data_IF_401854599211
#
_entry.id   IF_401854599211
#
_cell.length_a   1.000
_cell.length_b   1.000
_cell.length_c   1.000
_cell.angle_alpha   90.00
_cell.angle_beta   90.00
_cell.angle_gamma   90.00
#
_symmetry.space_group_name_H-M   'P 1'
#
loop_
_entity.id
_entity.type
_entity.pdbx_description
1 polymer ?
#
# COMPACT_ATOMS: atom_id res chain seq x y z
N UNK A 1 -16.58 -19.56 16.14
CA UNK A 1 -15.41 -18.54 16.83
C UNK A 1 -15.95 -16.99 16.85
N UNK A 2 -16.11 -15.78 17.35
CA UNK A 2 -16.42 -14.49 16.95
C UNK A 2 -15.80 -13.87 16.63
N UNK A 3 -15.60 -13.59 15.19
CA UNK A 3 -14.60 -12.92 14.58
C UNK A 3 -14.89 -11.30 15.41
N UNK A 4 -13.55 -10.93 15.08
CA UNK A 4 -13.12 -9.32 15.71
C UNK A 4 -14.13 -8.56 14.53
N UNK A 5 -14.24 -7.74 15.21
CA UNK A 5 -15.13 -6.31 14.28
C UNK A 5 -14.08 -5.61 13.54
N UNK A 6 -14.68 -5.04 12.28
CA UNK A 6 -13.90 -4.76 11.21
C UNK A 6 -13.38 -2.73 11.86
N UNK A 7 -12.11 -2.78 11.76
CA UNK A 7 -11.78 -1.13 11.72
C UNK A 7 -11.99 -0.26 11.28
N UNK A 8 -12.94 0.74 11.71
CA UNK A 8 -13.41 1.57 11.03
C UNK A 8 -13.09 3.15 11.48
N UNK A 9 -12.13 3.75 10.79
CA UNK A 9 -12.00 5.15 11.08
C UNK A 9 -12.52 6.13 9.80
N UNK A 10 -12.79 7.19 9.72
CA UNK A 10 -13.18 7.76 8.46
C UNK A 10 -11.48 8.24 8.37
N UNK A 11 -11.32 8.94 6.88
CA UNK A 11 -10.16 9.16 6.07
C UNK A 11 -8.94 8.07 6.31
N UNK A 12 -9.38 7.00 6.03
CA UNK A 12 -8.28 5.72 6.47
C UNK A 12 -8.32 5.14 5.09
N UNK A 13 -7.06 4.86 4.60
CA UNK A 13 -6.51 4.16 3.54
C UNK A 13 -6.88 2.45 4.09
N UNK A 14 -7.06 2.05 2.90
CA UNK A 14 -7.53 0.09 2.68
C UNK A 14 -7.29 -0.62 1.97
N UNK A 15 -6.37 -1.50 2.10
CA UNK A 15 -6.19 -2.23 0.71
C UNK A 15 -7.19 -3.28 0.90
N UNK A 16 -7.84 -2.89 0.39
CA UNK A 16 -9.37 -4.74 0.05
C UNK A 16 -8.40 -5.21 -0.95
N UNK A 17 -8.96 -6.96 -0.61
CA UNK A 17 -8.44 -7.62 -1.23
C UNK A 17 -10.32 -8.76 -1.21
N UNK A 18 -11.05 -8.84 -2.56
CA UNK A 18 -11.80 -9.71 -2.29
C UNK A 18 -11.17 -11.07 -3.00
N UNK A 19 -11.92 -11.82 -2.71
CA UNK A 19 -11.30 -13.42 -3.27
C UNK A 19 -12.77 -14.66 -3.96
N UNK A 20 -12.44 -15.17 -4.74
CA UNK A 20 -13.61 -15.92 -5.63
C UNK A 20 -13.38 -16.74 -4.75
N UNK A 21 -14.88 -17.86 -4.10
CA UNK A 21 -14.78 -18.90 -3.67
C UNK A 21 -13.99 -20.03 -4.17
N UNK A 22 -13.29 -21.02 -3.12
CA UNK A 22 -12.48 -21.59 -3.50
C UNK A 22 -11.32 -21.40 -5.00
N UNK A 23 -11.07 -20.30 -4.70
CA UNK A 23 -10.24 -19.65 -5.69
C UNK A 23 -10.77 -19.44 -7.12
N UNK A 24 -11.53 -19.72 -7.32
CA UNK A 24 -12.71 -19.62 -8.49
C UNK A 24 -12.63 -18.65 -9.73
N UNK A 25 -12.72 -18.70 -10.54
CA UNK A 25 -12.91 -17.43 -11.53
C UNK A 25 -13.41 -16.83 -11.23
N UNK A 26 -14.26 -15.56 -10.79
CA UNK A 26 -15.11 -14.13 -10.99
C UNK A 26 -15.18 -13.30 -11.87
N UNK A 27 -14.24 -13.59 -12.79
CA UNK A 27 -14.57 -12.81 -14.17
C UNK A 27 -14.02 -13.60 -15.13
N UNK A 28 -15.50 -14.37 -15.89
CA UNK A 28 -15.38 -15.32 -17.07
C UNK A 28 -15.13 -14.42 -18.53
N UNK A 29 -16.03 -13.73 -18.28
CA UNK A 29 -16.00 -12.61 -20.18
C UNK A 29 -15.43 -11.15 -19.41
N UNK A 30 -15.30 -10.14 -20.34
CA UNK A 30 -14.98 -8.77 -20.78
C UNK A 30 -16.08 -8.32 -19.88
N UNK A 31 -17.15 -8.49 -20.42
CA UNK A 31 -18.42 -8.12 -19.87
C UNK A 31 -18.81 -7.74 -18.11
N UNK A 32 -18.09 -9.36 -17.76
CA UNK A 32 -17.52 -9.47 -16.29
C UNK A 32 -17.10 -8.48 -15.61
N UNK A 33 -15.81 -8.02 -16.31
CA UNK A 33 -14.91 -6.85 -15.71
C UNK A 33 -15.81 -5.79 -15.49
N UNK A 34 -16.44 -5.55 -16.92
CA UNK A 34 -16.97 -4.01 -17.29
C UNK A 34 -18.34 -3.72 -16.18
N UNK A 35 -19.19 -5.18 -16.08
CA UNK A 35 -20.00 -4.99 -15.00
C UNK A 35 -19.72 -4.63 -13.50
N UNK A 36 -18.52 -5.23 -13.03
CA UNK A 36 -17.83 -5.00 -11.79
C UNK A 36 -17.39 -3.21 -11.38
N UNK A 37 -16.71 -3.02 -12.40
CA UNK A 37 -15.88 -1.91 -12.74
C UNK A 37 -17.08 -0.34 -12.93
N UNK A 38 -18.09 -0.61 -13.32
CA UNK A 38 -19.60 -0.02 -13.42
C UNK A 38 -20.38 0.47 -11.87
N UNK A 39 -20.21 -0.82 -11.45
CA UNK A 39 -20.64 -1.08 -10.14
C UNK A 39 -19.68 -0.38 -9.13
N UNK A 40 -19.03 -0.22 -9.30
CA UNK A 40 -17.73 0.08 -8.24
C UNK A 40 -17.57 1.95 -8.79
N UNK A 41 -17.42 2.16 -9.48
CA UNK A 41 -18.12 3.92 -10.13
C UNK A 41 -19.41 4.36 -9.39
N UNK A 42 -20.25 3.37 -9.79
CA UNK A 42 -21.68 4.04 -9.46
C UNK A 42 -21.75 4.18 -8.36
N UNK A 43 -20.74 3.16 -6.86
CA UNK A 43 -21.13 2.91 -5.43
C UNK A 43 -20.13 3.80 -4.76
N UNK A 44 -19.13 4.50 -5.30
CA UNK A 44 -17.80 5.00 -5.05
C UNK A 44 -18.54 6.71 -4.24
N UNK A 45 -18.90 6.82 -5.17
CA UNK A 45 -19.85 8.59 -4.88
C UNK A 45 -20.32 8.55 -3.26
N UNK A 46 -21.47 7.87 -3.28
CA UNK A 46 -22.58 7.82 -2.36
C UNK A 46 -21.76 7.33 -1.42
N UNK A 47 -20.73 6.52 -1.53
CA UNK A 47 -20.54 5.47 -0.07
C UNK A 47 -18.92 7.05 0.47
N UNK A 48 -18.92 7.59 0.24
CA UNK A 48 -17.75 8.65 -0.05
C UNK A 48 -16.18 8.49 -0.41
N UNK A 49 -16.19 7.58 -1.05
CA UNK A 49 -15.00 6.49 -1.01
C UNK A 49 -14.31 7.14 -2.42
N UNK A 50 -12.56 7.30 -1.99
CA UNK A 50 -11.81 7.66 -3.21
C UNK A 50 -10.55 6.09 -3.16
N UNK A 51 -11.04 6.00 -4.59
CA UNK A 51 -9.83 4.79 -5.28
C UNK A 51 -8.64 5.46 -5.95
N UNK A 52 -7.35 4.69 -4.98
CA UNK A 52 -6.41 5.51 -4.99
C UNK A 52 -5.49 4.38 -6.06
N UNK A 53 -6.13 3.04 -6.46
CA UNK A 53 -5.30 1.96 -7.76
C UNK A 53 -6.88 0.92 -7.13
N UNK A 54 -6.66 0.08 -8.53
CA UNK A 54 -7.51 -0.95 -8.56
C UNK A 54 -6.77 -2.40 -9.47
N UNK A 55 -6.95 -3.20 -9.01
CA UNK A 55 -6.82 -4.59 -10.49
C UNK A 55 -7.51 -5.31 -9.70
N UNK A 56 -8.92 -6.16 -10.79
CA UNK A 56 -9.57 -6.82 -10.89
C UNK A 56 -8.63 -7.98 -11.44
N UNK A 57 -8.36 -9.37 -10.96
CA UNK A 57 -7.85 -10.27 -11.41
C UNK A 57 -8.64 -11.00 -11.64
N UNK A 58 -8.59 -12.71 -12.35
CA UNK A 58 -9.36 -13.53 -12.77
C UNK A 58 -10.51 -14.13 -11.83
N UNK A 59 -9.49 -14.36 -10.72
CA UNK A 59 -10.17 -14.97 -8.99
C UNK A 59 -10.25 -14.01 -8.18
N UNK A 60 -9.78 -12.73 -7.69
CA UNK A 60 -9.81 -12.11 -6.52
C UNK A 60 -9.53 -10.14 -7.15
N UNK A 61 -9.80 -9.61 -6.41
CA UNK A 61 -9.79 -8.20 -6.77
C UNK A 61 -9.11 -7.83 -5.54
N UNK A 62 -7.63 -6.89 -5.94
CA UNK A 62 -7.36 -5.60 -5.30
C UNK A 62 -8.12 -3.98 -5.57
N UNK A 63 -8.48 -3.34 -3.94
CA UNK A 63 -8.51 -1.95 -4.41
C UNK A 63 -8.00 -1.24 -3.24
N UNK A 64 -7.30 -0.02 -3.41
CA UNK A 64 -6.70 0.63 -2.47
C UNK A 64 -7.71 2.00 -2.51
N UNK A 65 -8.45 1.71 -1.12
CA UNK A 65 -9.52 2.95 -0.81
C UNK A 65 -9.24 3.72 -0.30
N UNK A 66 -9.08 5.00 0.07
CA UNK A 66 -9.68 6.25 1.24
C UNK A 66 -10.75 5.72 1.29
N UNK A 67 -11.45 5.83 3.01
CA UNK A 67 -12.87 6.46 3.10
C UNK A 67 -12.88 7.91 3.42
N UNK A 68 -14.42 8.64 2.91
CA UNK A 68 -14.72 9.25 3.99
C UNK A 68 -15.52 9.42 5.05
N UNK A 69 -16.49 9.84 5.17
CA UNK A 69 -17.16 10.08 6.61
C UNK A 69 -18.15 8.69 7.09
N UNK A 70 -18.33 7.70 5.62
CA UNK A 70 -19.03 6.17 5.61
C UNK A 70 -17.90 4.88 6.13
N UNK A 71 -18.78 4.06 6.35
CA UNK A 71 -17.37 3.01 6.77
C UNK A 71 -17.86 2.10 5.46
N UNK A 72 -16.51 2.10 4.83
CA UNK A 72 -16.39 0.88 3.96
C UNK A 72 -17.09 -0.16 3.64
N UNK A 73 -17.51 -1.09 4.53
CA UNK A 73 -18.38 -1.72 4.59
C UNK A 73 -19.63 -1.40 3.79
N UNK A 74 -20.05 -0.58 3.30
CA UNK A 74 -21.34 0.29 2.87
C UNK A 74 -20.68 0.38 1.22
N UNK A 75 -20.05 0.51 0.78
CA UNK A 75 -19.31 0.04 -0.42
C UNK A 75 -19.20 -1.09 -1.15
N UNK A 76 -18.26 -1.84 0.29
CA UNK A 76 -18.26 -3.56 0.09
C UNK A 76 -19.31 -4.15 -0.19
N UNK A 77 -20.43 -3.89 0.87
CA UNK A 77 -21.42 -4.60 0.71
C UNK A 77 -22.49 -4.39 -0.62
N UNK A 78 -22.76 -3.09 -0.97
CA UNK A 78 -23.03 -2.58 -1.92
C UNK A 78 -22.61 -3.30 -3.73
N UNK A 79 -21.83 -3.27 -3.55
CA UNK A 79 -20.98 -3.96 -4.69
C UNK A 79 -20.92 -5.18 -4.69
N UNK A 80 -20.40 -5.85 -3.54
CA UNK A 80 -20.40 -7.58 -4.08
C UNK A 80 -21.60 -7.94 -4.03
N UNK A 81 -22.71 -7.80 -3.40
CA UNK A 81 -23.92 -8.09 -3.46
C UNK A 81 -24.00 -7.73 -4.84
N UNK A 82 -24.64 -6.87 -5.36
CA UNK A 82 -24.74 -6.78 -7.02
C UNK A 82 -23.97 -7.31 -8.25
N UNK A 83 -22.37 -7.25 -7.83
CA UNK A 83 -21.82 -8.28 -8.68
C UNK A 83 -22.10 -9.69 -8.50
N UNK A 84 -22.09 -10.09 -7.21
CA UNK A 84 -22.73 -11.66 -7.36
C UNK A 84 -23.73 -12.16 -7.90
N UNK A 85 -25.18 -11.36 -7.52
CA UNK A 85 -26.92 -11.65 -8.30
C UNK A 85 -26.01 -11.14 -9.99
N UNK A 86 -25.83 -10.20 -10.16
CA UNK A 86 -25.12 -10.40 -11.87
C UNK A 86 -24.48 -11.42 -11.80
N UNK A 87 -23.25 -11.87 -11.60
CA UNK A 87 -22.54 -13.23 -12.07
C UNK A 87 -23.74 -14.31 -11.99
N UNK A 88 -24.14 -14.39 -10.87
CA UNK A 88 -25.05 -16.13 -10.84
C UNK A 88 -26.18 -15.86 -11.91
N UNK A 89 -26.71 -14.82 -12.05
CA UNK A 89 -27.85 -14.78 -13.35
C UNK A 89 -27.45 -14.99 -14.61
N UNK A 90 -26.29 -14.31 -15.14
CA UNK A 90 -25.15 -14.59 -16.39
C UNK A 90 -25.17 -15.80 -16.34
N UNK A 91 -24.40 -16.32 -15.79
CA UNK A 91 -23.44 -17.77 -15.94
C UNK A 91 -24.23 -19.14 -14.99
N UNK A 92 -25.62 -18.75 -14.82
CA UNK A 92 -26.69 -19.23 -14.44
C UNK A 92 -25.86 -20.09 -12.91
N UNK A 93 -25.44 -19.89 -12.02
CA UNK A 93 -24.95 -20.16 -10.82
C UNK A 93 -26.11 -19.77 -9.72
N UNK A 94 -25.72 -20.62 -8.75
CA UNK A 94 -26.63 -20.19 -7.22
C UNK A 94 -25.37 -20.45 -5.73
N UNK A 95 -25.36 -19.95 -5.09
CA UNK A 95 -24.54 -19.94 -4.36
C UNK A 95 -23.52 -18.47 -4.14
N UNK A 96 -22.51 -19.13 -3.33
CA UNK A 96 -21.52 -17.76 -2.63
C UNK A 96 -20.81 -17.82 -3.72
N UNK A 97 -20.77 -16.33 -4.68
CA UNK A 97 -19.30 -15.86 -5.53
C UNK A 97 -18.10 -15.70 -5.20
N UNK A 98 -17.91 -14.98 -3.72
CA UNK A 98 -16.41 -15.06 -3.26
C UNK A 98 -16.48 -15.65 -1.89
N UNK A 99 -15.18 -15.92 -1.35
CA UNK A 99 -14.99 -16.59 0.10
C UNK A 99 -15.27 -16.58 1.45
N UNK A 100 -16.80 -15.67 1.28
CA UNK A 100 -17.01 -14.67 2.25
C UNK A 100 -16.92 -12.66 2.37
N UNK A 101 -16.56 -12.67 3.40
CA UNK A 101 -15.93 -10.90 3.69
C UNK A 101 -14.89 -10.37 2.77
N UNK A 102 -15.25 -9.62 2.66
CA UNK A 102 -13.27 -9.12 2.22
C UNK A 102 -12.53 -8.71 3.13
N UNK A 103 -10.92 -8.98 2.52
CA UNK A 103 -10.33 -8.40 3.75
C UNK A 103 -9.91 -6.75 3.29
N UNK A 104 -9.86 -6.15 4.58
CA UNK A 104 -9.35 -4.97 5.10
C UNK A 104 -8.24 -4.23 5.66
N UNK A 105 -7.27 -4.23 4.61
CA UNK A 105 -5.81 -4.10 5.76
C UNK A 105 -5.62 -2.12 6.19
N UNK A 106 -5.35 -2.01 7.08
CA UNK A 106 -5.29 -0.07 7.11
C UNK A 106 -4.11 -0.23 6.98
N UNK A 107 -3.95 0.90 6.02
CA UNK A 107 -2.79 0.94 5.57
C UNK A 107 -2.35 2.60 5.96
N UNK A 108 -1.03 3.05 6.19
CA UNK A 108 -1.02 4.30 6.77
C UNK A 108 -0.55 4.86 5.42
N UNK A 109 -1.07 5.70 5.23
CA UNK A 109 -0.67 6.46 4.00
C UNK A 109 0.10 6.88 3.36
N UNK A 110 1.23 8.03 4.01
CA UNK A 110 2.25 8.01 3.43
C UNK A 110 3.54 7.66 3.20
N UNK A 111 3.79 6.24 3.60
CA UNK A 111 4.61 5.53 3.48
C UNK A 111 4.41 4.67 2.48
N UNK A 112 3.24 3.87 2.58
CA UNK A 112 3.06 2.66 1.52
C UNK A 112 1.96 3.34 0.77
N UNK A 113 1.56 4.40 0.47
CA UNK A 113 0.41 5.04 -0.91
C UNK A 113 1.16 4.74 -2.24
N UNK A 114 2.49 5.01 -2.25
CA UNK A 114 2.89 4.67 -3.86
C UNK A 114 3.44 3.54 -3.95
N UNK A 115 4.15 2.89 -3.07
CA UNK A 115 4.26 0.86 -3.07
C UNK A 115 3.19 0.62 -3.35
N UNK A 116 1.87 0.94 -2.57
CA UNK A 116 0.68 0.02 -2.74
C UNK A 116 -0.36 0.04 -3.94
N UNK A 117 0.04 1.38 -4.70
CA UNK A 117 -0.22 1.48 -6.45
C UNK A 117 0.35 0.81 -7.07
N UNK A 118 1.66 0.87 -6.93
CA UNK A 118 2.69 -0.36 -7.80
C UNK A 118 2.68 -1.57 -7.27
N UNK A 119 2.10 -1.90 -6.34
CA UNK A 119 2.30 -3.23 -5.80
C UNK A 119 0.79 -3.43 -6.54
N UNK A 120 -0.06 -3.13 -6.42
CA UNK A 120 -1.45 -3.41 -7.05
C UNK A 120 -1.65 -3.47 -8.58
N UNK A 121 -1.24 -2.39 -9.12
CA UNK A 121 -0.39 -2.31 -10.77
C UNK A 121 0.26 -3.29 -11.38
N UNK A 122 1.24 -3.88 -10.44
CA UNK A 122 1.87 -5.15 -11.21
C UNK A 122 1.69 -6.67 -11.06
N UNK A 123 0.16 -6.56 -10.16
CA UNK A 123 -0.27 -8.08 -9.82
C UNK A 123 -0.40 -9.10 -10.82
N UNK A 124 -0.81 -8.27 -12.54
CA UNK A 124 -1.05 -9.24 -13.35
C UNK A 124 0.39 -9.87 -13.65
N UNK A 125 1.70 -8.66 -14.15
CA UNK A 125 2.60 -9.27 -14.45
C UNK A 125 2.94 -10.08 -13.17
N UNK A 126 3.25 -10.30 -11.75
CA UNK A 126 3.78 -11.40 -10.75
C UNK A 126 2.24 -12.46 -11.48
N UNK A 127 1.62 -12.54 -11.52
CA UNK A 127 0.70 -13.51 -11.67
C UNK A 127 0.92 -14.21 -12.97
N UNK A 128 1.99 -13.61 -13.70
CA UNK A 128 2.00 -14.20 -14.77
C UNK A 128 1.33 -13.92 -16.58
N UNK A 129 0.26 -13.30 -15.68
CA UNK A 129 -0.90 -12.99 -16.87
C UNK A 129 -0.20 -12.07 -18.15
N UNK A 130 0.20 -10.93 -18.14
CA UNK A 130 0.91 -10.02 -18.91
C UNK A 130 2.59 -10.03 -18.78
N UNK A 131 3.09 -9.88 -19.53
CA UNK A 131 4.81 -9.57 -19.52
C UNK A 131 4.83 -7.99 -19.32
N UNK A 132 4.07 -7.33 -19.76
CA UNK A 132 4.17 -5.77 -19.26
C UNK A 132 2.61 -5.11 -18.62
N UNK A 133 2.15 -4.18 -17.42
CA UNK A 133 0.97 -3.99 -17.11
C UNK A 133 0.68 -3.35 -17.85
N UNK A 134 0.83 -2.40 -18.98
CA UNK A 134 0.25 -1.83 -19.82
C UNK A 134 -0.75 -2.81 -20.67
N UNK A 135 -0.27 -3.98 -20.92
CA UNK A 135 -1.34 -5.08 -21.79
C UNK A 135 -2.25 -5.22 -20.70
N UNK A 136 -2.34 -4.98 -19.70
CA UNK A 136 -4.10 -5.81 -18.55
C UNK A 136 -4.60 -4.77 -18.45
N UNK A 137 -5.56 -4.43 -19.65
CA UNK A 137 -7.17 -3.91 -18.95
C UNK A 137 -7.77 -3.58 -18.22
N UNK A 138 -7.73 -4.38 -17.12
CA UNK A 138 -8.36 -4.34 -16.06
C UNK A 138 -8.15 -4.02 -14.33
N UNK A 139 -6.97 -2.96 -14.65
CA UNK A 139 -6.35 -2.54 -13.70
C UNK A 139 -6.62 -1.05 -13.68
N UNK A 140 -6.23 0.09 -12.66
CA UNK A 140 -6.27 1.66 -12.77
C UNK A 140 -4.59 1.78 -13.47
N UNK A 141 -4.16 1.02 -13.86
CA UNK A 141 -2.52 1.39 -14.55
C UNK A 141 -2.86 2.37 -15.94
N UNK A 142 -3.30 2.03 -16.60
CA UNK A 142 -3.59 2.70 -17.66
C UNK A 142 -4.15 4.38 -17.61
N UNK A 143 -4.88 4.41 -16.58
CA UNK A 143 -5.55 5.88 -16.09
C UNK A 143 -4.50 6.89 -15.50
N UNK A 144 -3.52 6.22 -14.45
CA UNK A 144 -1.97 6.52 -14.34
C UNK A 144 -1.42 7.16 -15.53
N UNK A 145 -0.91 5.85 -16.34
CA UNK A 145 -0.54 6.30 -17.45
C UNK A 145 -0.79 7.72 -18.67
N UNK A 146 -2.11 8.06 -19.06
CA UNK A 146 -2.82 8.54 -19.16
C UNK A 146 -3.15 9.76 -18.96
N UNK A 147 -3.18 9.88 -17.22
CA UNK A 147 -2.89 11.29 -16.73
C UNK A 147 -4.47 11.44 -16.85
N UNK A 148 -5.56 10.70 -16.93
CA UNK A 148 -6.95 11.25 -16.96
C UNK A 148 -7.74 10.57 -16.00
N UNK A 149 -8.51 11.16 -15.53
CA UNK A 149 -9.54 10.71 -14.87
C UNK A 149 -10.55 9.95 -15.26
N UNK A 150 -11.18 8.90 -15.03
CA UNK A 150 -12.30 8.02 -14.80
C UNK A 150 -13.58 8.19 -13.73
N UNK A 151 -14.73 7.69 -14.29
CA UNK A 151 -15.42 7.94 -13.41
C UNK A 151 -15.15 6.94 -12.28
N UNK A 152 -14.24 6.17 -11.70
CA UNK A 152 -13.85 5.09 -11.04
C UNK A 152 -12.44 5.62 -10.17
N UNK A 153 -12.17 6.37 -11.16
CA UNK A 153 -10.35 6.75 -10.49
C UNK A 153 -9.54 7.67 -10.90
N UNK A 154 -9.29 8.56 -10.14
CA UNK A 154 -8.78 9.88 -10.29
C UNK A 154 -7.13 9.81 -9.76
N UNK A 155 -6.66 9.71 -10.99
CA UNK A 155 -4.80 9.61 -11.00
C UNK A 155 -4.05 11.25 -10.51
N UNK A 156 -4.54 12.19 -10.81
CA UNK A 156 -3.91 13.24 -10.47
C UNK A 156 -3.64 13.12 -8.90
N UNK A 157 -4.13 12.90 -7.69
CA UNK A 157 -3.53 13.34 -6.78
C UNK A 157 -2.39 12.21 -6.48
N UNK A 158 -2.07 10.86 -7.19
CA UNK A 158 -1.49 10.04 -6.85
C UNK A 158 -0.33 10.74 -7.67
N UNK A 159 -0.56 11.12 -9.20
CA UNK A 159 0.69 11.37 -10.20
C UNK A 159 1.34 12.78 -9.85
N UNK A 160 0.70 13.81 -8.73
CA UNK A 160 1.43 14.67 -8.26
C UNK A 160 1.80 14.02 -6.75
N UNK A 161 2.12 12.65 -6.42
CA UNK A 161 2.91 12.64 -5.15
C UNK A 161 4.30 11.72 -6.23
N UNK A 162 3.87 11.53 -7.46
CA UNK A 162 4.98 10.86 -7.93
C UNK A 162 5.81 11.31 -9.00
N UNK A 163 5.15 13.30 -8.87
CA UNK A 163 6.22 13.48 -9.62
C UNK A 163 5.78 13.44 -11.34
N UNK A 164 4.79 13.15 -11.98
CA UNK A 164 3.98 12.91 -12.87
C UNK A 164 4.01 11.45 -13.86
N UNK A 165 3.34 10.99 -14.97
CA UNK A 165 3.67 10.19 -15.39
C UNK A 165 4.50 9.59 -15.97
N UNK A 166 5.27 10.56 -15.93
CA UNK A 166 6.75 9.45 -16.32
C UNK A 166 7.43 9.12 -15.77
N UNK A 167 7.62 9.48 -14.61
CA UNK A 167 8.07 9.25 -13.06
C UNK A 167 7.00 8.31 -12.72
N UNK A 168 5.96 8.49 -12.63
CA UNK A 168 4.82 6.77 -12.60
C UNK A 168 5.85 5.94 -12.99
N UNK A 169 5.75 6.18 -14.34
CA UNK A 169 5.75 4.96 -15.20
C UNK A 169 7.39 3.98 -15.38
N UNK A 170 8.09 4.72 -14.90
CA UNK A 170 9.42 4.84 -14.64
C UNK A 170 9.50 4.15 -13.12
N UNK A 171 8.61 4.21 -12.32
CA UNK A 171 8.69 3.88 -10.97
C UNK A 171 8.06 2.36 -11.45
N UNK A 172 7.13 2.26 -11.93
CA UNK A 172 6.22 0.88 -12.19
C UNK A 172 7.21 0.15 -12.44
N UNK A 173 7.74 -0.02 -14.08
CA UNK A 173 8.96 -0.13 -14.74
C UNK A 173 10.09 -0.61 -13.83
N UNK A 174 10.73 -0.25 -12.75
CA UNK A 174 11.50 -0.58 -11.93
C UNK A 174 11.19 -1.87 -10.98
N UNK A 175 9.74 -1.62 -10.75
CA UNK A 175 9.43 -2.84 -10.06
C UNK A 175 8.94 -3.91 -10.24
N UNK A 176 9.20 -4.28 -11.29
CA UNK A 176 8.94 -5.16 -12.32
C UNK A 176 9.42 -6.32 -12.17
N UNK A 177 10.97 -6.35 -12.19
CA UNK A 177 11.96 -7.14 -11.46
C UNK A 177 11.77 -7.85 -10.08
N UNK A 178 10.98 -6.90 -9.32
CA UNK A 178 10.78 -7.33 -7.86
C UNK A 178 9.85 -8.64 -7.59
N UNK A 179 10.37 -9.30 -7.19
CA UNK A 179 9.66 -10.77 -7.08
C UNK A 179 8.26 -10.87 -6.37
N UNK A 180 7.87 -12.01 -5.90
CA UNK A 180 6.70 -11.96 -4.50
C UNK A 180 6.94 -11.53 -4.09
N UNK A 181 6.79 -10.61 -3.11
CA UNK A 181 6.90 -9.63 -1.64
C UNK A 181 5.93 -10.30 -0.80
N UNK A 182 6.22 -11.11 -0.31
CA UNK A 182 5.49 -12.31 0.64
C UNK A 182 5.20 -11.39 1.68
N UNK A 183 5.73 -10.30 2.26
CA UNK A 183 5.86 -9.80 3.33
C UNK A 183 5.32 -8.43 3.84
N UNK A 184 4.54 -7.75 2.69
CA UNK A 184 3.78 -6.99 2.59
C UNK A 184 2.46 -7.24 3.72
N UNK A 185 1.81 -8.56 3.59
CA UNK A 185 0.97 -9.21 5.02
C UNK A 185 1.60 -9.46 5.74
N UNK A 186 2.77 -10.13 5.83
CA UNK A 186 3.56 -10.97 7.25
C UNK A 186 3.51 -10.77 8.89
N UNK A 187 2.77 -9.53 8.63
CA UNK A 187 2.83 -8.71 9.92
C UNK A 187 1.51 -9.86 11.16
N UNK A 188 2.33 -9.63 12.01
CA UNK A 188 1.49 -10.54 13.40
C UNK A 188 0.33 -10.18 13.74
N UNK A 189 -0.35 -9.17 13.10
CA UNK A 189 -1.10 -8.87 12.96
C UNK A 189 -1.74 -8.27 11.74
N UNK A 190 -2.37 -9.20 10.71
CA UNK A 190 -3.15 -8.97 9.36
C UNK A 190 -4.00 -7.84 9.16
N UNK A 191 -4.04 -6.79 9.41
CA UNK A 191 -5.19 -5.71 9.63
C UNK A 191 -4.53 -4.61 9.61
N UNK A 192 -3.13 -4.38 9.69
CA UNK A 192 -2.59 -3.28 9.94
C UNK A 192 -1.10 -3.33 8.97
N UNK A 193 -1.13 -2.34 8.19
CA UNK A 193 0.49 -2.05 7.05
C UNK A 193 0.56 -0.62 7.26
N UNK A 194 1.77 -0.66 8.31
CA UNK A 194 1.87 0.52 8.72
C UNK A 194 3.34 0.88 9.61
N UNK A 195 3.81 2.21 9.78
CA UNK A 195 4.97 2.07 10.58
C UNK A 195 4.85 1.51 12.10
N UNK A 196 5.99 1.06 12.84
CA UNK A 196 5.74 0.33 14.47
C UNK A 196 4.23 1.27 15.03
N UNK A 197 5.03 2.66 15.06
CA UNK A 197 4.53 3.67 16.31
C UNK A 197 2.97 3.73 15.57
N UNK A 198 2.33 4.14 13.77
CA UNK A 198 1.29 3.79 13.48
C UNK A 198 0.61 2.55 13.92
N UNK A 199 0.84 1.08 13.87
CA UNK A 199 0.06 -0.57 14.41
C UNK A 199 0.08 0.21 16.23
N UNK A 200 1.21 0.36 16.44
CA UNK A 200 0.39 1.02 18.17
C UNK A 200 -0.59 1.60 18.57
N UNK A 201 -0.72 3.30 17.68
CA UNK A 201 -1.68 3.73 17.74
C UNK A 201 -3.28 3.74 17.43
N UNK A 202 -2.68 2.58 16.62
CA UNK A 202 -4.15 1.65 15.97
C UNK A 202 -4.47 0.83 17.13
N UNK A 203 -3.64 -0.42 17.50
CA UNK A 203 -4.24 -0.96 18.77
C UNK A 203 -4.22 -0.34 19.97
N UNK A 204 -3.85 0.67 20.56
CA UNK A 204 -4.37 1.34 21.54
C UNK A 204 -5.48 2.08 21.75
N UNK A 205 -6.26 2.28 20.23
CA UNK A 205 -7.36 2.58 19.69
C UNK A 205 -8.25 1.73 20.04
N UNK A 206 -8.08 0.45 19.39
CA UNK A 206 -9.05 -0.85 19.71
C UNK A 206 -9.18 -1.24 20.91
N UNK A 207 -7.66 -0.89 22.15
CA UNK A 207 -8.25 -1.31 23.32
C UNK A 207 -8.17 -0.25 24.68
N UNK A 208 -8.18 0.74 24.16
CA UNK A 208 -8.61 1.58 25.05
C UNK A 208 -7.26 2.17 25.54
N UNK A 209 -5.81 1.79 25.23
CA UNK A 209 -4.55 2.50 25.64
C UNK A 209 -4.71 3.27 25.67
N UNK A 210 -3.01 3.71 26.19
CA UNK A 210 -2.49 5.16 26.30
C UNK A 210 -2.47 6.15 25.26
N UNK A 211 -2.69 6.93 24.98
CA UNK A 211 -2.21 7.93 23.62
C UNK A 211 -0.38 7.52 23.21
N UNK A 212 0.32 7.23 22.08
CA UNK A 212 1.96 7.48 22.41
C UNK A 212 2.21 8.77 22.27
N UNK A 213 3.50 8.44 23.01
CA UNK A 213 4.29 9.73 23.19
C UNK A 213 4.65 10.96 22.19
N UNK A 214 4.23 11.96 22.45
CA UNK A 214 4.87 12.84 21.42
C UNK A 214 6.01 12.76 20.59
N UNK A 215 5.81 12.84 19.01
CA UNK A 215 6.96 12.93 17.84
C UNK A 215 7.92 13.94 18.31
N UNK A 216 9.22 13.84 18.80
CA UNK A 216 10.32 14.82 18.23
C UNK A 216 10.63 15.41 16.99
N UNK A 217 10.79 16.49 16.88
CA UNK A 217 11.14 17.11 15.67
C UNK A 217 11.77 16.53 14.55
N UNK A 218 11.43 15.84 13.41
CA UNK A 218 12.40 15.09 12.16
C UNK A 218 14.12 15.65 11.66
N UNK A 219 14.60 17.20 12.28
CA UNK A 219 15.80 17.17 12.23
C UNK A 219 16.50 16.61 13.64
N UNK A 220 15.71 16.74 14.56
CA UNK A 220 16.56 16.26 16.21
C UNK A 220 16.37 14.54 15.79
N UNK A 221 15.36 13.86 15.12
CA UNK A 221 15.45 12.54 15.21
C UNK A 221 16.32 12.04 14.15
N UNK A 222 16.88 12.62 13.01
CA UNK A 222 17.95 12.76 12.15
C UNK A 222 19.22 12.61 12.42
N UNK A 223 19.46 13.46 13.27
CA UNK A 223 20.88 14.10 14.53
C UNK A 223 21.05 12.68 15.11
N UNK A 224 19.61 12.16 15.93
CA UNK A 224 19.97 10.97 16.42
C UNK A 224 20.24 9.63 15.61
N UNK A 225 19.44 9.30 14.69
CA UNK A 225 19.18 8.25 13.52
C UNK A 225 21.03 8.19 12.95
N UNK A 226 21.18 9.23 12.79
CA UNK A 226 22.88 9.81 12.17
C UNK A 226 23.92 9.14 13.13
N UNK A 227 23.99 9.71 14.12
CA UNK A 227 24.68 9.28 15.58
C UNK A 227 24.61 7.91 15.57
N UNK A 228 23.55 7.31 16.07
CA UNK A 228 23.54 6.03 16.12
C UNK A 228 24.14 4.65 14.93
N UNK A 229 24.06 5.86 13.60
CA UNK A 229 24.36 4.69 12.87
C UNK A 229 26.25 4.99 12.31
N UNK A 230 26.72 5.46 13.41
CA UNK A 230 27.97 6.28 13.02
C UNK A 230 28.74 6.93 12.28
N UNK A 231 27.93 7.42 11.77
CA UNK A 231 27.67 9.03 10.65
C UNK A 231 26.86 10.07 11.64
N UNK A 232 26.95 11.42 10.14
CA UNK A 232 26.27 12.57 10.51
C UNK A 232 25.07 12.87 9.34
N UNK A 233 24.95 14.32 9.87
CA UNK A 233 23.42 14.48 8.97
C UNK A 233 24.29 15.10 7.52
N UNK A 234 25.29 15.87 7.58
CA UNK A 234 26.21 16.24 6.45
C UNK A 234 26.32 14.94 5.41
N UNK A 235 26.95 13.69 5.13
CA UNK A 235 27.26 12.46 4.91
C UNK A 235 25.57 12.28 4.48
N UNK A 236 24.76 11.61 5.72
CA UNK A 236 23.81 11.34 4.81
C UNK A 236 23.20 12.68 3.82
N UNK A 237 22.88 13.80 4.11
CA UNK A 237 22.44 15.08 3.04
C UNK A 237 23.50 14.72 1.49
N UNK A 238 24.47 14.62 1.78
CA UNK A 238 25.82 14.69 0.65
C UNK A 238 25.20 14.30 -0.70
N UNK A 239 26.10 14.18 -1.89
CA UNK A 239 25.77 13.91 -3.36
C UNK A 239 26.74 12.47 -3.36
N UNK A 240 27.03 11.77 -2.23
CA UNK A 240 27.66 10.68 -2.09
C UNK A 240 26.85 9.29 -2.41
N UNK A 241 27.18 8.63 -3.37
CA UNK A 241 26.52 7.36 -4.07
C UNK A 241 27.24 6.30 -3.73
N UNK A 242 28.40 6.42 -2.90
CA UNK A 242 29.22 5.33 -2.19
C UNK A 242 28.23 4.34 -2.05
N UNK A 243 28.55 2.55 -1.81
CA UNK A 243 27.64 1.85 -1.31
C UNK A 243 27.18 2.07 0.55
N UNK A 244 28.32 2.28 0.95
CA UNK A 244 28.13 2.94 2.38
C UNK A 244 27.32 3.70 2.72
N UNK A 245 27.29 5.16 2.12
CA UNK A 245 26.74 6.18 2.46
C UNK A 245 25.20 5.68 1.57
N UNK A 246 25.09 5.33 0.52
CA UNK A 246 23.55 4.63 0.13
C UNK A 246 22.70 3.49 1.13
N UNK A 247 23.68 2.89 1.92
CA UNK A 247 23.16 1.94 2.81
C UNK A 247 22.85 2.86 4.08
N UNK A 248 23.45 3.64 4.74
CA UNK A 248 23.31 4.56 6.23
C UNK A 248 22.06 5.18 5.47
N UNK A 249 21.94 6.18 4.10
CA UNK A 249 20.59 7.01 4.11
C UNK A 249 19.43 6.33 3.90
N UNK A 250 19.30 4.75 3.55
CA UNK A 250 18.34 3.34 3.57
C UNK A 250 18.20 3.29 4.98
N UNK A 251 18.74 3.26 5.32
CA UNK A 251 18.36 2.36 7.20
C UNK A 251 18.11 4.02 7.84
N UNK A 252 18.05 5.17 7.53
CA UNK A 252 17.79 6.27 8.29
C UNK A 252 16.50 6.59 7.98
N UNK A 253 16.45 6.60 6.54
CA UNK A 253 14.92 6.60 5.84
C UNK A 253 13.64 5.47 6.67
N UNK A 254 14.58 4.37 6.93
CA UNK A 254 13.86 3.67 7.21
C UNK A 254 13.35 3.74 8.92
N UNK A 255 14.15 4.03 9.41
CA UNK A 255 13.84 4.52 11.27
C UNK A 255 13.59 5.26 11.13
N UNK A 256 13.48 6.36 10.52
CA UNK A 256 12.87 8.03 10.53
C UNK A 256 11.12 7.26 9.94
N UNK A 257 11.15 6.80 9.03
CA UNK A 257 9.48 6.81 8.28
C UNK A 257 8.89 5.44 9.24
N UNK A 258 9.79 3.97 9.34
CA UNK A 258 9.17 3.24 9.32
C UNK A 258 9.05 3.15 11.42
N UNK A 259 9.95 3.67 12.15
CA UNK A 259 9.81 3.55 13.26
C UNK A 259 9.35 4.95 13.95
N UNK A 260 9.42 6.17 13.59
CA UNK A 260 9.45 7.39 14.06
C UNK A 260 7.98 8.16 12.98
N UNK A 261 7.63 7.06 12.43
CA UNK A 261 6.26 7.63 11.93
C UNK A 261 6.52 8.65 10.85
N UNK A 262 7.53 9.24 10.15
CA UNK A 262 7.60 10.98 9.93
C UNK A 262 7.13 10.70 7.99
N UNK A 263 6.19 11.06 7.56
CA UNK A 263 5.99 11.44 6.64
C UNK A 263 7.41 11.21 5.45
N UNK A 264 6.88 10.18 4.57
CA UNK A 264 8.20 9.87 3.20
C UNK A 264 8.36 10.97 2.90
N UNK A 265 8.08 11.93 2.05
CA UNK A 265 8.35 13.45 1.51
C UNK A 265 8.88 14.38 2.58
N UNK A 266 8.83 14.27 3.72
CA UNK A 266 9.54 15.03 4.70
C UNK A 266 11.18 14.54 4.78
N UNK A 267 11.00 13.10 4.77
CA UNK A 267 11.92 12.73 4.91
C UNK A 267 12.91 12.81 3.82
N UNK A 268 12.83 12.41 2.74
CA UNK A 268 12.99 12.91 1.22
C UNK A 268 13.57 13.69 1.17
N UNK A 269 12.90 14.80 1.35
CA UNK A 269 13.55 16.50 1.55
C UNK A 269 14.53 16.72 2.19
N UNK A 270 14.96 16.06 4.20
CA UNK A 270 15.03 16.57 4.48
C UNK A 270 16.78 15.41 4.30
N UNK A 271 16.78 14.34 3.29
CA UNK A 271 17.87 13.43 3.12
C UNK A 271 18.37 14.38 1.49
N UNK A 272 17.74 15.47 0.78
CA UNK A 272 17.83 15.76 -0.41
C UNK A 272 18.09 15.00 -1.80
N UNK A 273 16.81 13.76 -1.56
CA UNK A 273 16.16 13.05 -2.29
C UNK A 273 14.67 13.11 -3.37
N UNK A 274 14.80 12.32 -4.04
CA UNK A 274 13.19 12.37 -4.15
C UNK A 274 12.27 11.36 -3.41
N UNK A 275 11.29 11.54 -3.48
CA UNK A 275 10.42 10.72 -2.72
C UNK A 275 10.37 9.25 -2.98
N UNK A 276 10.30 8.91 -4.76
CA UNK A 276 9.93 7.69 -5.17
C UNK A 276 11.36 7.14 -5.01
N UNK A 277 12.63 7.48 -5.18
CA UNK A 277 13.86 6.79 -5.09
C UNK A 277 13.87 6.08 -3.41
N UNK A 278 13.62 7.52 -2.38
CA UNK A 278 13.56 6.75 -1.32
C UNK A 278 12.35 5.84 -0.92
N UNK A 279 11.56 5.24 -1.68
CA UNK A 279 10.28 4.26 -1.26
C UNK A 279 11.25 3.55 -2.20
N UNK A 280 11.60 3.62 -2.93
CA UNK A 280 12.30 2.33 -3.76
C UNK A 280 13.61 1.89 -3.42
N UNK A 281 13.84 1.57 -2.24
CA UNK A 281 14.94 1.89 -1.47
C UNK A 281 14.28 1.26 -0.11
N UNK A 282 13.59 1.80 0.58
CA UNK A 282 12.69 1.18 1.81
C UNK A 282 12.00 -0.04 1.19
N UNK A 283 11.69 -0.19 -0.15
CA UNK A 283 10.90 -1.24 -0.23
C UNK A 283 12.03 -2.53 -0.58
N UNK A 284 13.27 -1.90 -1.39
CA UNK A 284 14.26 -3.05 -1.40
C UNK A 284 14.43 -3.66 -0.51
N UNK A 285 15.25 -2.70 0.80
CA UNK A 285 15.32 -2.80 2.05
C UNK A 285 14.40 -3.76 2.83
N UNK A 286 13.23 -3.56 2.98
CA UNK A 286 12.21 -4.15 3.26
C UNK A 286 12.30 -6.04 3.18
N UNK A 287 12.39 -6.19 1.99
CA UNK A 287 12.53 -7.68 1.06
C UNK A 287 13.89 -7.97 1.23
N UNK A 288 14.71 -7.51 1.28
CA UNK A 288 16.22 -8.15 2.42
C UNK A 288 16.16 -8.65 3.59
N UNK A 289 15.62 -7.61 4.46
CA UNK A 289 14.99 -7.76 5.70
C UNK A 289 14.48 -9.26 5.94
N UNK A 290 14.03 -9.52 5.42
CA UNK A 290 12.90 -10.60 5.57
C UNK A 290 13.18 -12.35 4.98
N UNK A 291 14.55 -11.49 3.94
CA UNK A 291 15.30 -13.23 3.20
C UNK A 291 16.55 -13.33 4.36
N UNK A 292 16.49 -12.28 5.74
CA UNK A 292 17.86 -12.72 6.53
C UNK A 292 17.52 -12.59 7.64
N UNK A 293 17.39 -13.34 8.27
CA UNK A 293 16.96 -12.80 10.43
C UNK A 293 18.14 -12.60 11.23
N UNK A 294 19.04 -12.86 10.59
CA UNK A 294 20.41 -11.63 11.19
C UNK A 294 20.07 -10.62 11.26
N UNK A 295 20.72 -10.26 10.09
CA UNK A 295 19.91 -8.82 9.62
C UNK A 295 18.54 -7.98 10.41
N UNK A 296 17.67 -8.75 10.45
CA UNK A 296 16.30 -8.35 10.72
C UNK A 296 17.18 -8.30 12.44
N UNK A 297 17.58 -9.06 12.85
CA UNK A 297 18.58 -8.71 14.68
C UNK A 297 18.98 -7.89 14.87
N UNK A 298 20.04 -7.63 13.88
CA UNK A 298 20.74 -6.39 13.82
C UNK A 298 20.32 -5.22 14.00
N UNK A 299 19.26 -5.12 12.75
CA UNK A 299 18.89 -3.45 12.74
C UNK A 299 17.70 -3.48 14.23
N UNK A 300 16.97 -4.81 14.86
CA UNK A 300 16.40 -4.19 16.14
C UNK A 300 17.58 -3.98 17.35
N UNK A 301 18.43 -4.54 17.00
CA UNK A 301 19.81 -3.88 17.95
C UNK A 301 19.91 -2.89 17.86
N UNK A 302 20.49 -1.97 16.47
CA UNK A 302 20.21 -0.94 16.48
C UNK A 302 19.44 0.00 16.60
N UNK A 303 17.79 -0.27 16.32
CA UNK A 303 16.32 0.28 16.78
C UNK A 303 16.59 0.30 18.15
N UNK A 304 17.14 -0.44 18.81
CA UNK A 304 16.66 -0.20 20.32
C UNK A 304 17.55 0.73 21.16
N UNK A 305 18.88 0.87 20.32
CA UNK A 305 19.34 2.23 21.02
C UNK A 305 18.96 3.52 20.30
N UNK A 306 18.30 3.22 19.51
CA UNK A 306 18.15 4.63 18.60
C UNK A 306 16.84 4.90 19.43
N UNK A 307 16.62 5.87 20.25
CA UNK A 307 15.29 6.61 20.71
C UNK A 307 14.85 7.70 20.22
N UNK A 308 13.81 6.82 18.75
CA UNK A 308 13.02 8.10 18.02
C UNK A 308 11.57 7.62 18.35
#
# INVERSE_FOLDING_TARGET
MARRPRVFAPHVLYHVIVRGNHRQVTFRTSADYQAYLERLGRYSSPCQVRLWAYCLMPNHVHLLVETGNHPLSMLMQRLQQSYTQYFNRTHRKVGHLFQGRYKAIVCEKDPYLLTLIRYIHLNPVRAKLVKQPDAYLYSGHTTYLTGRATAILDPVPGLAVFGGVAAYRQFVREGMGEGHQADYYAVADQRFLGTVRFIDEWQARLTDGPAPRPRQSLAHALQVVAAGLGGDVVQLRSADRSWAVSRQRTLAAYLLIRRGGYRLREVAATLHRDPATVSTLLTRFAARLAEEPSTQRDIERLVNRVKI
#
